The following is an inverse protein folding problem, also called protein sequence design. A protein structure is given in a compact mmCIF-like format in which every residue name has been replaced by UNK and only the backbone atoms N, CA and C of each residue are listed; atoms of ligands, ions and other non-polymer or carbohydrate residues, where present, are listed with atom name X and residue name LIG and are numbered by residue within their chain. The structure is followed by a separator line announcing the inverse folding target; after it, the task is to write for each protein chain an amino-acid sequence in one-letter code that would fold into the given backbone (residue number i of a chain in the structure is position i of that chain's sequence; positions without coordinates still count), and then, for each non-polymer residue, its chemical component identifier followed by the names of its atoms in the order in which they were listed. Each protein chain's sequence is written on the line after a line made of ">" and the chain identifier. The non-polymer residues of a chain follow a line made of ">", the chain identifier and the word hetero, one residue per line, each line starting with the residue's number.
data_IF_796525094830
#
_entry.id   IF_796525094830
#
_cell.length_a   1.000
_cell.length_b   1.000
_cell.length_c   1.000
_cell.angle_alpha   90.00
_cell.angle_beta   90.00
_cell.angle_gamma   90.00
#
_symmetry.space_group_name_H-M   'P 1'
#
loop_
_entity.id
_entity.type
_entity.pdbx_description
1 polymer ?
#
# COMPACT_ATOMS: atom_id res chain seq x y z
N UNK A 1 11.47 14.68 4.31
CA UNK A 1 10.66 14.42 2.80
C UNK A 1 10.00 13.64 3.77
N UNK A 2 8.17 13.71 3.85
CA UNK A 2 7.62 12.47 4.06
C UNK A 2 7.13 11.74 3.52
N UNK A 3 6.93 10.58 4.28
CA UNK A 3 6.92 9.00 3.35
C UNK A 3 5.34 8.93 2.20
N UNK A 4 5.34 8.57 1.42
CA UNK A 4 4.15 8.65 0.63
C UNK A 4 3.63 7.18 0.36
N UNK A 5 2.48 6.42 1.47
CA UNK A 5 2.21 5.52 1.39
C UNK A 5 1.75 4.84 0.02
N UNK A 6 1.62 5.49 -1.47
CA UNK A 6 1.70 4.98 -2.42
C UNK A 6 2.67 4.21 -3.07
N UNK A 7 3.98 5.05 -2.77
CA UNK A 7 5.08 4.52 -3.24
C UNK A 7 5.82 3.62 -2.06
N UNK A 8 5.28 3.62 -0.87
CA UNK A 8 6.72 3.39 0.24
C UNK A 8 5.11 2.71 1.20
N UNK A 9 4.50 1.85 1.06
CA UNK A 9 3.46 1.58 2.41
C UNK A 9 4.16 0.93 3.35
N UNK A 10 3.17 1.32 4.66
CA UNK A 10 3.70 0.55 5.61
C UNK A 10 2.16 0.50 6.73
N UNK A 11 2.92 -1.19 7.48
CA UNK A 11 0.86 -1.32 8.12
C UNK A 11 0.89 0.25 9.22
N UNK A 12 -0.19 0.33 8.87
CA UNK A 12 -1.08 1.01 9.54
C UNK A 12 -2.00 2.13 8.52
N UNK A 13 -0.90 1.97 6.77
CA UNK A 13 -1.70 3.23 6.18
C UNK A 13 -3.06 2.84 5.62
N UNK A 14 -3.52 4.05 5.87
CA UNK A 14 -4.77 4.03 4.96
C UNK A 14 -5.22 5.32 3.85
N UNK A 15 -5.14 4.06 2.38
CA UNK A 15 -5.70 4.84 0.98
C UNK A 15 -7.42 4.52 0.96
N UNK A 16 -7.68 5.56 0.54
CA UNK A 16 -9.35 5.51 -0.28
C UNK A 16 -8.95 5.83 -1.62
N UNK A 17 -9.93 5.55 -2.71
CA UNK A 17 -10.09 5.50 -4.15
C UNK A 17 -11.32 5.21 -4.40
N UNK A 18 -12.22 5.92 -5.23
CA UNK A 18 -13.21 5.46 -5.82
C UNK A 18 -14.45 4.72 -4.63
N UNK A 19 -14.47 5.06 -3.45
CA UNK A 19 -15.13 5.00 -2.51
C UNK A 19 -14.86 3.58 -1.50
N UNK A 20 -13.56 2.63 -2.76
CA UNK A 20 -12.77 1.82 -1.68
C UNK A 20 -11.78 2.00 -0.90
N UNK A 21 -11.46 1.42 0.49
CA UNK A 21 -10.80 1.73 1.25
C UNK A 21 -9.92 0.55 1.52
N UNK A 22 -8.30 0.94 1.56
CA UNK A 22 -7.63 -0.32 1.79
C UNK A 22 -6.74 0.55 2.74
N UNK A 23 -6.99 -0.73 4.14
CA UNK A 23 -5.94 -0.54 5.25
C UNK A 23 -4.93 -1.73 4.73
N UNK A 24 -3.65 -1.05 4.80
CA UNK A 24 -2.26 -1.70 4.96
C UNK A 24 -1.73 -2.44 6.34
N UNK A 25 -2.18 -3.73 6.54
CA UNK A 25 -1.55 -4.45 7.18
C UNK A 25 -0.18 -5.13 7.42
N UNK A 26 0.54 -4.99 6.23
CA UNK A 26 1.78 -6.11 6.69
C UNK A 26 2.29 -5.67 5.25
N UNK A 27 3.54 -5.75 5.23
CA UNK A 27 4.42 -5.81 3.70
C UNK A 27 5.26 -6.83 3.65
N UNK A 28 5.82 -7.13 2.67
CA UNK A 28 6.37 -8.34 2.40
C UNK A 28 8.06 -7.86 1.32
N UNK A 29 9.06 -8.22 2.16
CA UNK A 29 10.12 -7.69 1.67
C UNK A 29 10.98 -9.05 1.07
N UNK A 30 11.65 -9.05 0.07
CA UNK A 30 12.74 -9.95 -0.22
C UNK A 30 14.05 -9.92 0.38
N UNK A 31 15.05 -11.06 0.00
CA UNK A 31 16.04 -11.36 1.17
C UNK A 31 17.07 -10.10 0.94
N UNK A 32 16.92 -9.06 -0.28
CA UNK A 32 17.56 -7.63 -0.26
C UNK A 32 16.71 -6.34 0.20
N UNK A 33 15.70 -6.52 1.18
CA UNK A 33 14.71 -5.33 1.45
C UNK A 33 14.36 -4.77 1.31
N UNK A 34 13.79 -5.83 -0.38
CA UNK A 34 12.79 -4.82 -1.58
C UNK A 34 11.85 -4.93 -1.28
N UNK A 35 10.89 -4.05 -1.07
CA UNK A 35 9.30 -3.99 -0.61
C UNK A 35 8.88 -4.98 -2.01
N UNK A 36 8.21 -6.15 -2.21
CA UNK A 36 7.76 -7.44 -3.10
C UNK A 36 5.99 -6.94 -3.11
N UNK A 37 5.41 -6.99 -2.13
CA UNK A 37 3.85 -7.22 -1.97
C UNK A 37 3.31 -6.51 -0.65
N UNK A 38 2.22 -5.89 -0.56
CA UNK A 38 1.66 -5.28 0.15
C UNK A 38 0.05 -6.00 0.84
N UNK A 39 0.39 -6.16 1.79
CA UNK A 39 -1.09 -6.92 2.66
C UNK A 39 -2.14 -5.71 3.30
N UNK A 40 -3.12 -5.92 2.63
CA UNK A 40 -4.12 -5.01 2.99
C UNK A 40 -5.50 -6.03 3.47
N UNK A 41 -6.48 -5.03 4.06
CA UNK A 41 -7.66 -5.56 4.85
C UNK A 41 -7.47 -7.09 5.25
N UNK A 42 -7.06 -7.38 6.34
CA UNK A 42 -6.72 -8.42 6.58
C UNK A 42 -6.44 -10.00 6.02
N UNK A 43 -7.07 -10.11 4.83
CA UNK A 43 -6.50 -11.57 3.94
C UNK A 43 -6.11 -11.45 2.63
N UNK A 44 -6.34 -10.14 2.63
CA UNK A 44 -6.08 -9.44 0.72
C UNK A 44 -4.45 -9.14 0.82
N UNK A 45 -3.84 -9.21 -0.30
CA UNK A 45 -2.52 -8.89 -1.10
C UNK A 45 -2.18 -9.10 -2.05
N UNK A 46 -1.24 -7.79 -2.71
CA UNK A 46 -1.45 -7.52 -3.66
C UNK A 46 0.22 -7.22 -3.90
N UNK A 47 0.79 -7.61 -5.35
CA UNK A 47 2.48 -6.66 -5.43
C UNK A 47 2.63 -5.62 -5.34
N UNK A 48 3.66 -4.83 -5.20
CA UNK A 48 4.04 -3.68 -4.86
C UNK A 48 3.56 -3.10 -6.31
N UNK A 49 3.75 -3.49 -7.60
CA UNK A 49 3.61 -2.84 -8.57
C UNK A 49 1.75 -2.55 -8.89
N UNK A 50 0.93 -3.48 -8.55
CA UNK A 50 -0.21 -3.67 -8.82
C UNK A 50 -0.52 -2.80 -7.73
N UNK A 51 0.09 -2.28 -6.63
CA UNK A 51 -0.14 -1.63 -5.65
C UNK A 51 -0.27 -0.17 -5.86
N UNK A 52 0.80 -0.16 -6.90
CA UNK A 52 1.40 1.84 -6.94
C UNK A 52 0.64 2.11 -8.25
N UNK A 53 0.49 0.80 -8.77
CA UNK A 53 -0.76 0.89 -10.35
C UNK A 53 -2.37 1.65 -9.36
N UNK A 54 -2.82 0.93 -8.56
CA UNK A 54 -4.14 1.24 -8.11
C UNK A 54 -3.71 2.94 -7.52
N UNK A 55 -3.23 2.76 -6.33
CA UNK A 55 -2.59 3.81 -5.76
C UNK A 55 -1.99 4.91 -6.44
N UNK A 56 -2.44 5.42 -7.69
CA UNK A 56 -2.27 6.50 -8.50
C UNK A 56 -2.58 8.08 -7.77
N UNK A 57 -2.45 8.54 -8.52
CA UNK A 57 -2.84 10.44 -7.90
C UNK A 57 -4.26 10.48 -7.71
N UNK A 58 -5.34 9.67 -7.87
CA UNK A 58 -6.70 9.86 -7.64
C UNK A 58 -6.77 9.17 -6.27
N UNK A 59 -5.97 8.38 -5.75
CA UNK A 59 -5.68 7.82 -4.12
C UNK A 59 -5.72 9.07 -3.40
N UNK A 60 -6.75 9.06 -2.18
CA UNK A 60 -6.70 10.03 -1.21
C UNK A 60 -5.63 9.14 -0.33
N UNK A 61 -4.76 9.80 0.38
CA UNK A 61 -4.16 8.96 1.55
C UNK A 61 -4.49 9.66 2.93
N UNK A 62 -5.33 8.46 4.36
CA UNK A 62 -6.06 9.23 5.14
C UNK A 62 -4.88 8.90 6.75
N UNK A 63 -4.31 8.39 6.62
CA UNK A 63 -3.57 7.78 8.05
C UNK A 63 -2.19 7.55 7.29
#
# INVERSE_FOLDING_TARGET
>A
MSRDPRKQPQPGDVLRRFGVTRHVTGVLQNQRGTLTHVQFNQDQQTTISAWRSWANQDCEVLG
#
